data_IF_701726892003
#
_entry.id   IF_701726892003
#
_cell.length_a   1.000
_cell.length_b   1.000
_cell.length_c   1.000
_cell.angle_alpha   90.00
_cell.angle_beta   90.00
_cell.angle_gamma   90.00
#
_symmetry.space_group_name_H-M   'P 1'
#
loop_
_entity.id
_entity.type
_entity.pdbx_description
1 polymer ?
#
# COMPACT_ATOMS: atom_id res chain seq x y z
N UNK A 1 12.67 5.00 11.65
CA UNK A 1 13.32 5.23 12.95
C UNK A 1 12.54 5.06 13.89
N UNK A 2 10.97 5.47 13.57
CA UNK A 2 10.25 5.89 14.83
C UNK A 2 10.09 4.69 15.48
N UNK A 3 9.68 3.46 14.33
CA UNK A 3 9.17 2.36 15.24
C UNK A 3 10.54 1.83 16.07
N UNK A 4 11.61 1.77 15.70
CA UNK A 4 13.05 1.70 16.24
C UNK A 4 12.82 2.48 17.53
N UNK A 5 12.43 3.58 17.70
CA UNK A 5 12.67 4.65 18.96
C UNK A 5 11.52 4.56 19.76
N UNK A 6 10.50 3.52 19.45
CA UNK A 6 9.42 3.09 20.40
C UNK A 6 8.00 3.94 20.26
N UNK A 7 8.19 5.37 19.31
CA UNK A 7 7.17 6.27 19.00
C UNK A 7 6.16 5.45 18.12
N UNK A 8 6.49 4.61 17.43
CA UNK A 8 5.18 3.86 16.74
C UNK A 8 5.27 1.82 17.21
N UNK A 9 3.91 1.42 18.10
CA UNK A 9 3.80 -0.05 18.36
C UNK A 9 3.70 -1.06 17.57
N UNK A 10 2.51 -0.04 16.51
CA UNK A 10 1.68 -1.05 15.91
C UNK A 10 1.20 0.30 14.75
N UNK A 11 1.54 -0.40 13.39
CA UNK A 11 1.06 0.36 12.10
C UNK A 11 0.97 -0.64 11.29
N UNK A 12 -0.69 -0.32 10.65
CA UNK A 12 -0.97 -1.19 9.36
C UNK A 12 -0.31 -0.54 7.74
N UNK A 13 0.60 -1.01 7.46
CA UNK A 13 1.11 -0.56 6.39
C UNK A 13 0.22 -0.99 5.06
N UNK A 14 -0.58 0.33 4.43
CA UNK A 14 -1.47 -0.16 2.91
C UNK A 14 -0.79 0.26 1.69
N UNK A 15 -0.29 -0.76 1.12
CA UNK A 15 0.33 0.05 -0.10
C UNK A 15 -0.88 -0.17 -1.06
N UNK A 16 -1.14 0.76 -2.15
CA UNK A 16 -2.07 1.00 -3.15
C UNK A 16 -1.21 0.93 -4.59
N UNK A 17 -2.35 0.09 -5.27
CA UNK A 17 -1.44 -0.41 -6.67
C UNK A 17 -2.59 0.52 -8.12
N UNK A 18 -2.38 0.97 -8.62
CA UNK A 18 -3.19 1.21 -10.11
C UNK A 18 -2.66 0.34 -11.18
N UNK A 19 -4.03 -0.76 -11.50
CA UNK A 19 -3.92 -1.71 -12.38
C UNK A 19 -4.11 -0.73 -14.02
N UNK A 20 -3.23 -1.27 -14.74
CA UNK A 20 -3.24 -0.50 -16.14
C UNK A 20 -2.44 -0.82 -17.20
N UNK A 21 -2.52 -0.78 -18.35
CA UNK A 21 -1.15 -0.81 -19.46
C UNK A 21 -2.20 0.41 -20.67
N UNK A 22 -0.39 0.53 -21.29
CA UNK A 22 -0.70 1.79 -21.93
C UNK A 22 -1.88 1.37 -23.21
N UNK A 23 -2.23 0.22 -23.40
CA UNK A 23 -3.22 -0.08 -24.23
C UNK A 23 -4.53 0.07 -23.61
N UNK A 24 -5.08 -0.50 -22.48
CA UNK A 24 -6.29 0.05 -21.80
C UNK A 24 -6.41 1.61 -21.29
N UNK A 25 -5.72 2.18 -21.12
CA UNK A 25 -5.63 3.38 -21.18
C UNK A 25 -5.93 4.50 -22.45
N UNK A 26 -5.40 3.62 -23.77
CA UNK A 26 -5.58 4.24 -24.54
C UNK A 26 -7.11 4.46 -25.48
N UNK A 27 -7.66 3.33 -24.91
CA UNK A 27 -8.41 2.69 -25.34
C UNK A 27 -9.85 3.45 -24.09
N UNK A 28 -9.24 3.65 -23.32
CA UNK A 28 -10.58 5.04 -22.45
C UNK A 28 -10.97 3.59 -21.52
N UNK A 29 -10.40 2.45 -21.56
CA UNK A 29 -11.00 1.48 -20.22
C UNK A 29 -11.26 2.66 -18.76
N UNK A 30 -11.66 2.17 -17.56
CA UNK A 30 -11.68 2.67 -16.32
C UNK A 30 -10.25 1.74 -15.76
N UNK A 31 -9.63 3.12 -14.71
CA UNK A 31 -8.01 2.06 -13.78
C UNK A 31 -8.65 1.70 -13.55
N UNK A 32 -8.69 0.58 -12.76
CA UNK A 32 -8.81 -0.13 -10.98
C UNK A 32 -7.63 -0.55 -10.31
N UNK A 33 -7.74 -0.07 -9.26
CA UNK A 33 -6.78 0.30 -8.19
C UNK A 33 -6.94 -1.19 -6.89
N UNK A 34 -5.85 -1.38 -6.29
CA UNK A 34 -5.98 -2.19 -5.24
C UNK A 34 -4.98 -1.79 -4.27
N UNK A 35 -5.26 -2.44 -2.94
CA UNK A 35 -5.00 -2.09 -1.62
C UNK A 35 -4.29 -3.83 -0.84
N UNK A 36 -2.76 -3.28 -0.75
CA UNK A 36 -2.47 -4.35 -0.03
C UNK A 36 -2.06 -4.01 1.57
N UNK A 37 -2.49 -4.94 2.59
CA UNK A 37 -2.32 -4.31 4.04
C UNK A 37 -1.65 -5.31 4.37
N UNK A 38 -0.37 -4.65 5.12
CA UNK A 38 0.33 -5.69 6.23
C UNK A 38 0.35 -4.65 7.54
N UNK A 39 0.18 -5.80 8.53
CA UNK A 39 0.32 -4.93 9.96
C UNK A 39 1.40 -5.41 10.52
N UNK A 40 2.29 -4.55 11.04
CA UNK A 40 3.47 -4.46 11.88
C UNK A 40 3.66 -4.20 13.50
N UNK A 41 4.53 -5.58 13.79
CA UNK A 41 3.87 -5.41 15.24
C UNK A 41 5.17 -4.83 16.31
N UNK A 42 5.84 -4.39 16.95
CA UNK A 42 7.06 -4.64 17.84
C UNK A 42 6.80 -4.96 18.74
N UNK A 43 7.35 -6.64 18.96
CA UNK A 43 7.21 -7.63 19.96
C UNK A 43 8.49 -7.31 20.82
N UNK A 44 8.31 -6.99 21.41
CA UNK A 44 9.51 -6.88 22.71
C UNK A 44 9.59 -7.81 23.64
#
# INVERSE_FOLDING_TARGET
KKMLSGEYNKVLLASTGALHSPTSNQQGDNIPTIAHAVSLEMVI
#
